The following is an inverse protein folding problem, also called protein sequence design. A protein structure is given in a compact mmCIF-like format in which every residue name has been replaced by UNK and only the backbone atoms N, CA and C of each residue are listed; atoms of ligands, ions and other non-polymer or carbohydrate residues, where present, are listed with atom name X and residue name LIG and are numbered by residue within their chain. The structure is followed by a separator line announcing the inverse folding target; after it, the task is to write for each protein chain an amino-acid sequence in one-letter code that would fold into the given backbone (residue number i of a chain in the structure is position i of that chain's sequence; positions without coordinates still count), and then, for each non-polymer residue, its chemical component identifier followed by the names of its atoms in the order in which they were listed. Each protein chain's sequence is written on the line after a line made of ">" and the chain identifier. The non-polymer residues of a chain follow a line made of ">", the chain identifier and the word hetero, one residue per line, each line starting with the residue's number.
data_IF_070453776705
#
_entry.id   IF_070453776705
#
_cell.length_a   1.000
_cell.length_b   1.000
_cell.length_c   1.000
_cell.angle_alpha   90.00
_cell.angle_beta   90.00
_cell.angle_gamma   90.00
#
_symmetry.space_group_name_H-M   'P 1'
#
loop_
_entity.id
_entity.type
_entity.pdbx_description
1 polymer ?
#
# COMPACT_ATOMS: atom_id res chain seq x y z
N UNK A 1 -1.06 11.64 5.85
CA UNK A 1 0.09 12.14 6.98
C UNK A 1 0.58 10.98 7.28
N UNK A 2 2.37 10.74 7.49
CA UNK A 2 3.25 9.76 7.30
C UNK A 2 3.29 9.91 9.18
N UNK A 3 4.37 9.19 9.82
CA UNK A 3 4.81 9.48 11.33
C UNK A 3 5.37 10.59 11.44
N UNK A 4 6.41 11.31 10.46
CA UNK A 4 7.53 12.35 10.17
C UNK A 4 6.23 13.52 10.04
N UNK A 5 4.91 13.09 9.80
CA UNK A 5 4.35 14.41 9.26
C UNK A 5 2.74 14.73 10.14
N UNK A 6 2.93 13.61 11.36
CA UNK A 6 1.54 14.04 12.13
C UNK A 6 2.34 15.52 13.39
N UNK A 7 1.99 16.31 13.32
CA UNK A 7 2.06 17.28 13.90
C UNK A 7 1.99 17.28 15.55
N UNK A 8 1.73 16.71 15.52
CA UNK A 8 1.45 16.21 17.29
C UNK A 8 2.51 14.84 17.89
N UNK A 9 3.17 14.76 19.18
CA UNK A 9 3.28 13.48 19.93
C UNK A 9 2.70 12.44 19.78
N UNK A 10 0.84 12.51 19.88
CA UNK A 10 -0.01 11.47 20.01
C UNK A 10 -0.36 11.16 18.48
N UNK A 11 -0.25 12.09 17.71
CA UNK A 11 -0.26 12.07 16.38
C UNK A 11 0.80 10.80 15.46
N UNK A 12 2.12 11.08 15.94
CA UNK A 12 2.97 10.62 15.96
C UNK A 12 3.31 8.70 16.34
N UNK A 13 2.82 8.54 17.56
CA UNK A 13 2.08 7.25 18.06
C UNK A 13 1.15 6.48 17.33
N UNK A 14 0.07 7.10 16.92
CA UNK A 14 -0.81 6.77 16.61
C UNK A 14 -0.82 5.80 14.80
N UNK A 15 -0.04 7.32 13.78
CA UNK A 15 0.44 6.73 13.05
C UNK A 15 1.46 5.74 13.12
N UNK A 16 2.49 5.29 14.11
CA UNK A 16 3.14 4.32 14.10
C UNK A 16 2.71 2.72 14.37
N UNK A 17 1.29 3.03 15.02
CA UNK A 17 0.83 2.09 15.64
C UNK A 17 0.06 1.17 14.51
N UNK A 18 -0.63 2.28 13.38
CA UNK A 18 -1.57 2.02 12.13
C UNK A 18 0.17 1.35 11.36
N UNK A 19 1.13 2.09 11.41
CA UNK A 19 2.09 1.05 10.46
C UNK A 19 2.50 -0.48 11.09
N UNK A 20 2.26 -0.36 12.08
CA UNK A 20 2.56 -1.59 12.64
C UNK A 20 1.27 -2.77 12.06
N UNK A 21 0.30 -2.01 12.87
CA UNK A 21 -1.00 -3.14 11.95
C UNK A 21 -1.02 -3.17 10.42
N UNK A 22 -0.47 -3.19 9.78
CA UNK A 22 -0.26 -2.89 8.58
C UNK A 22 0.40 -3.49 8.09
N UNK A 23 1.70 -3.51 8.50
CA UNK A 23 2.66 -4.52 8.53
C UNK A 23 2.84 -6.19 8.70
N UNK A 24 1.65 -5.98 10.16
CA UNK A 24 1.69 -7.76 10.59
C UNK A 24 0.31 -8.10 9.62
N UNK A 25 -0.60 -7.29 9.30
CA UNK A 25 -1.74 -7.91 8.37
C UNK A 25 -1.19 -8.26 6.94
N UNK A 26 -0.30 -7.39 6.23
CA UNK A 26 0.25 -7.52 5.17
C UNK A 26 0.78 -9.31 5.09
N UNK A 27 1.99 -9.09 5.96
CA UNK A 27 2.76 -10.83 6.07
C UNK A 27 1.57 -11.49 6.56
N UNK A 28 0.79 -11.57 7.24
CA UNK A 28 -0.42 -12.45 7.38
C UNK A 28 -0.67 -13.11 5.67
N UNK A 29 -1.23 -12.09 4.91
CA UNK A 29 -1.80 -11.96 3.72
C UNK A 29 -0.53 -12.62 2.86
N UNK A 30 0.35 -12.27 2.74
CA UNK A 30 1.63 -13.03 1.53
C UNK A 30 1.86 -14.42 1.97
N UNK A 31 1.51 -14.59 3.43
CA UNK A 31 1.91 -16.07 4.28
C UNK A 31 0.58 -16.66 3.47
N UNK A 32 -0.89 -16.61 3.54
CA UNK A 32 -1.92 -17.11 3.20
C UNK A 32 -2.03 -16.78 1.39
N UNK A 33 -1.63 -16.04 0.87
CA UNK A 33 -1.27 -16.01 -0.70
C UNK A 33 0.02 -16.93 -1.31
N UNK A 34 0.68 -17.34 -0.29
CA UNK A 34 2.08 -18.02 -0.98
C UNK A 34 2.91 -17.30 -1.45
N UNK A 35 2.93 -16.03 -1.97
CA UNK A 35 3.87 -15.11 -2.46
C UNK A 35 3.51 -13.70 -2.26
N UNK A 36 4.91 -12.87 -1.68
CA UNK A 36 5.26 -11.62 -1.80
C UNK A 36 4.14 -10.47 -2.35
N UNK A 37 3.44 -9.75 -1.89
CA UNK A 37 2.48 -8.71 -2.20
C UNK A 37 3.40 -7.26 -3.19
N UNK A 38 2.69 -6.83 -3.93
CA UNK A 38 3.69 -5.86 -4.95
C UNK A 38 3.54 -4.51 -4.47
N UNK A 39 4.50 -3.99 -4.07
CA UNK A 39 4.17 -2.64 -2.91
C UNK A 39 4.80 -0.87 -4.05
N UNK A 40 3.90 -0.27 -3.51
CA UNK A 40 4.54 1.05 -4.18
C UNK A 40 3.86 1.16 -5.46
N UNK A 41 4.95 1.49 -6.53
CA UNK A 41 4.51 1.97 -8.03
C UNK A 41 3.99 0.60 -8.78
N UNK A 42 4.29 -1.09 -8.24
CA UNK A 42 4.37 -1.96 -8.21
C UNK A 42 2.85 -2.78 -8.29
N UNK A 43 2.34 -2.17 -6.78
CA UNK A 43 0.74 -2.46 -6.54
C UNK A 43 0.06 -1.37 -7.60
N UNK A 44 0.55 0.00 -7.55
CA UNK A 44 -0.55 0.87 -8.66
C UNK A 44 -0.70 0.52 -10.06
N UNK A 45 0.17 -0.05 -10.57
CA UNK A 45 0.29 -0.71 -11.86
C UNK A 45 -0.83 -1.93 -12.24
N UNK A 46 -0.37 -2.92 -10.98
CA UNK A 46 -1.44 -3.77 -10.91
C UNK A 46 -2.96 -3.95 -10.88
N UNK A 47 -3.29 -2.64 -9.83
CA UNK A 47 -4.71 -2.37 -9.41
C UNK A 47 -5.00 -1.39 -10.21
N UNK A 48 -3.78 -0.98 -11.27
CA UNK A 48 -4.80 -0.39 -12.67
C UNK A 48 -5.05 -1.40 -13.69
N UNK A 49 -4.09 -2.56 -13.95
CA UNK A 49 -5.12 -3.25 -14.58
C UNK A 49 -6.46 -3.92 -14.25
N UNK A 50 -6.98 -4.34 -12.96
CA UNK A 50 -7.49 -4.68 -12.57
C UNK A 50 -8.90 -5.01 -13.45
N UNK A 51 -9.64 -3.77 -13.77
CA UNK A 51 -10.39 -3.15 -14.77
C UNK A 51 -10.87 -3.05 -15.72
N UNK A 52 -9.42 -3.25 -16.47
CA UNK A 52 -9.81 -3.00 -18.34
C UNK A 52 -8.49 -3.66 -18.89
N UNK A 53 -7.42 -4.48 -17.79
CA UNK A 53 -6.28 -4.91 -18.29
C UNK A 53 -5.15 -3.82 -18.19
N UNK A 54 -5.33 -2.72 -18.82
CA UNK A 54 -4.29 -1.54 -18.72
C UNK A 54 -3.65 -1.02 -17.65
N UNK A 55 -2.88 -0.40 -18.04
CA UNK A 55 -1.45 0.35 -16.94
C UNK A 55 -2.05 1.35 -16.66
N UNK A 56 -1.05 2.06 -15.68
CA UNK A 56 -1.71 3.45 -15.21
C UNK A 56 -1.24 4.33 -16.68
N UNK A 57 0.14 3.91 -17.27
CA UNK A 57 0.47 4.94 -18.36
C UNK A 57 -0.48 5.08 -19.39
N UNK A 58 -0.93 3.93 -19.89
CA UNK A 58 -1.74 3.81 -21.07
C UNK A 58 -3.26 4.66 -20.85
N UNK A 59 -3.65 4.68 -19.74
CA UNK A 59 -5.10 4.85 -19.36
C UNK A 59 -4.96 6.75 -18.99
N UNK A 60 -3.80 7.12 -19.67
CA UNK A 60 -3.63 8.39 -19.26
C UNK A 60 -3.26 9.08 -20.73
N UNK A 61 -3.29 7.92 -21.65
CA UNK A 61 -3.29 8.34 -23.04
C UNK A 61 -4.18 8.31 -23.95
N UNK A 62 -5.67 7.74 -23.28
CA UNK A 62 -6.65 7.31 -23.97
C UNK A 62 -7.60 8.42 -23.55
#
# INVERSE_FOLDING_TARGET
>A
MGVEQAPTAKGKQAAKGLKQAAAKDERKTEAETGHPLKKGAARFEERSKSSDGKSAGAKQKS
#
